data_IF_511737940913
#
_entry.id   IF_511737940913
#
_cell.length_a   1.000
_cell.length_b   1.000
_cell.length_c   1.000
_cell.angle_alpha   90.00
_cell.angle_beta   90.00
_cell.angle_gamma   90.00
#
_symmetry.space_group_name_H-M   'P 1'
#
loop_
_entity.id
_entity.type
_entity.pdbx_description
1 polymer ?
#
# COMPACT_ATOMS: atom_id res chain seq x y z
N UNK A 1 30.07 18.17 1.92
CA UNK A 1 29.53 16.34 2.48
C UNK A 1 28.47 16.48 3.08
N UNK A 2 27.39 16.30 2.09
CA UNK A 2 26.06 16.33 3.27
C UNK A 2 26.33 14.35 3.48
N UNK A 3 25.96 14.20 4.66
CA UNK A 3 25.54 13.06 5.26
C UNK A 3 24.39 12.26 4.57
N UNK A 4 24.77 11.64 3.55
CA UNK A 4 23.59 10.54 3.04
C UNK A 4 22.83 10.43 3.82
N UNK A 5 21.52 10.72 4.59
CA UNK A 5 20.63 10.28 5.08
C UNK A 5 20.11 8.68 5.18
N UNK A 6 20.81 8.12 5.79
CA UNK A 6 20.27 6.86 5.43
C UNK A 6 19.01 6.93 5.71
N UNK A 7 17.87 6.38 4.57
CA UNK A 7 16.26 6.27 4.13
C UNK A 7 15.72 5.20 5.93
N UNK A 8 15.35 6.08 6.36
CA UNK A 8 14.29 5.48 7.74
C UNK A 8 13.50 4.64 7.06
N UNK A 9 13.38 3.08 7.51
CA UNK A 9 12.22 2.49 7.43
C UNK A 9 10.93 2.93 7.75
N UNK A 10 10.73 4.09 9.02
CA UNK A 10 9.17 4.71 9.19
C UNK A 10 8.99 5.50 8.65
N UNK A 11 9.61 6.07 6.82
CA UNK A 11 9.07 7.01 5.85
C UNK A 11 8.00 5.73 5.21
N UNK A 12 8.62 4.67 5.09
CA UNK A 12 7.33 3.50 4.30
C UNK A 12 6.74 2.94 5.12
N UNK A 13 6.74 2.88 6.66
CA UNK A 13 5.84 2.89 7.01
C UNK A 13 4.78 3.35 7.62
N UNK A 14 5.14 4.61 7.69
CA UNK A 14 4.30 6.20 8.28
C UNK A 14 3.36 6.19 6.61
N UNK A 15 3.87 6.54 5.32
CA UNK A 15 3.23 6.24 4.36
C UNK A 15 2.16 5.23 4.21
N UNK A 16 2.69 3.86 4.40
CA UNK A 16 1.55 2.94 4.47
C UNK A 16 0.34 3.42 5.15
N UNK A 17 0.54 3.67 6.54
CA UNK A 17 -0.54 4.04 7.67
C UNK A 17 -1.38 4.92 7.19
N UNK A 18 -0.67 6.26 6.37
CA UNK A 18 -2.03 7.23 6.02
C UNK A 18 -2.67 6.71 4.42
N UNK A 19 -1.95 5.72 3.74
CA UNK A 19 -2.57 5.28 2.97
C UNK A 19 -4.00 4.14 3.54
N UNK A 20 -3.37 3.45 3.79
CA UNK A 20 -4.73 2.46 4.50
C UNK A 20 -5.68 3.36 5.63
N UNK A 21 -5.58 4.50 5.96
CA UNK A 21 -6.50 5.27 7.06
C UNK A 21 -7.18 6.17 5.77
N UNK A 22 -7.26 6.32 4.15
CA UNK A 22 -7.85 6.33 3.31
C UNK A 22 -8.77 5.81 3.11
N UNK A 23 -8.59 4.46 3.56
CA UNK A 23 -10.07 3.66 3.08
C UNK A 23 -11.30 4.01 4.37
N UNK A 24 -10.26 4.32 5.68
CA UNK A 24 -11.22 4.81 6.57
C UNK A 24 -12.37 5.56 6.28
N UNK A 25 -11.97 6.73 5.87
CA UNK A 25 -12.08 7.73 5.50
C UNK A 25 -12.93 7.98 4.70
N UNK A 26 -12.90 7.01 3.65
CA UNK A 26 -14.11 7.32 2.82
C UNK A 26 -15.30 6.47 2.78
N UNK A 27 -15.54 6.14 4.25
CA UNK A 27 -17.03 5.09 4.22
C UNK A 27 -17.22 6.31 5.64
N UNK A 28 -18.75 6.36 6.23
CA UNK A 28 -19.47 6.92 6.94
C UNK A 28 -19.11 6.01 8.39
N UNK A 29 -18.76 5.26 8.54
CA UNK A 29 -18.79 4.00 9.73
C UNK A 29 -17.03 4.00 9.67
N UNK A 30 -16.34 4.24 8.66
CA UNK A 30 -14.97 3.72 8.68
C UNK A 30 -14.32 4.53 9.48
N UNK A 31 -12.99 3.98 10.18
CA UNK A 31 -12.45 4.94 11.82
C UNK A 31 -10.98 4.19 11.76
N UNK A 32 -9.99 5.37 11.92
CA UNK A 32 -8.94 5.48 12.27
C UNK A 32 -8.44 5.46 13.75
N UNK A 33 -8.17 4.50 14.64
CA UNK A 33 -7.97 4.89 16.35
C UNK A 33 -6.42 5.06 16.08
N UNK A 34 -5.72 5.31 16.92
CA UNK A 34 -4.75 5.64 17.42
C UNK A 34 -4.96 5.07 19.02
N UNK A 35 -3.70 3.84 19.33
CA UNK A 35 -3.61 3.29 20.80
C UNK A 35 -1.93 3.35 20.60
N UNK A 36 -1.72 3.33 21.98
CA UNK A 36 -0.09 3.41 22.80
C UNK A 36 0.90 2.30 21.90
N UNK A 37 1.52 2.56 20.75
CA UNK A 37 2.08 1.66 19.64
C UNK A 37 1.71 0.89 18.89
N UNK A 38 0.33 1.29 18.54
CA UNK A 38 -0.56 0.38 17.50
C UNK A 38 -1.60 1.75 16.78
N UNK A 39 -1.75 1.36 15.32
CA UNK A 39 -2.71 1.73 14.70
C UNK A 39 -3.97 1.27 14.11
N UNK A 40 -5.00 1.47 14.41
CA UNK A 40 -5.94 0.55 13.80
C UNK A 40 -6.99 1.02 12.65
N UNK A 41 -7.15 0.82 11.62
CA UNK A 41 -8.28 1.43 10.53
C UNK A 41 -9.53 0.24 10.18
N UNK A 42 -10.62 0.41 10.76
CA UNK A 42 -11.76 0.10 10.28
C UNK A 42 -12.21 0.62 9.30
N UNK A 43 -12.05 0.05 8.13
CA UNK A 43 -12.59 0.76 6.34
C UNK A 43 -14.01 0.71 6.62
N UNK A 44 -14.77 -0.57 6.96
CA UNK A 44 -16.18 -1.45 6.75
C UNK A 44 -16.19 -1.84 5.39
N UNK A 45 -15.03 -1.72 5.23
CA UNK A 45 -15.12 -2.91 3.92
C UNK A 45 -14.80 -4.56 4.10
N UNK A 46 -15.28 -4.85 3.35
CA UNK A 46 -15.79 -7.04 3.75
C UNK A 46 -14.38 -7.14 3.81
N UNK A 47 -13.55 -7.08 2.55
CA UNK A 47 -12.15 -7.97 2.86
C UNK A 47 -11.67 -7.56 3.59
N UNK A 48 -10.78 -8.63 4.73
CA UNK A 48 -9.92 -8.25 5.87
C UNK A 48 -8.63 -7.35 5.50
N UNK A 49 -8.02 -6.91 4.19
CA UNK A 49 -7.26 -6.32 3.83
C UNK A 49 -7.30 -5.04 4.17
N UNK A 50 -7.97 -4.52 3.93
CA UNK A 50 -8.95 -3.17 3.84
C UNK A 50 -9.02 -2.40 5.65
N UNK A 51 -8.95 -3.76 6.51
CA UNK A 51 -9.07 -3.36 7.81
C UNK A 51 -7.90 -3.54 8.65
N UNK A 52 -6.77 -2.54 9.00
CA UNK A 52 -5.73 -2.94 9.26
C UNK A 52 -5.15 -2.81 10.29
N UNK A 53 -4.67 -3.85 11.14
CA UNK A 53 -3.59 -3.05 12.21
C UNK A 53 -2.20 -2.94 11.74
N UNK A 54 -1.34 -1.81 12.29
CA UNK A 54 0.23 -1.67 12.18
C UNK A 54 0.60 -1.16 13.38
N UNK A 55 1.99 -1.65 13.47
CA UNK A 55 2.68 -1.49 14.83
C UNK A 55 3.14 0.02 14.66
N UNK A 56 2.84 0.82 15.63
CA UNK A 56 3.81 2.54 15.65
C UNK A 56 4.87 2.89 16.22
N UNK A 57 5.12 1.79 16.98
CA UNK A 57 6.37 1.67 18.26
C UNK A 57 6.76 0.91 18.35
N UNK A 58 7.84 0.53 18.70
CA UNK A 58 8.83 -0.82 18.72
C UNK A 58 8.22 -1.72 20.06
N UNK A 59 8.94 -2.85 19.60
CA UNK A 59 8.10 -4.40 20.21
C UNK A 59 9.43 -4.48 20.93
N UNK A 60 9.80 -4.65 22.53
CA UNK A 60 10.65 -4.98 23.06
C UNK A 60 10.33 -6.20 24.13
N UNK A 61 9.37 -6.63 24.19
CA UNK A 61 8.91 -7.55 24.91
C UNK A 61 7.53 -8.46 23.98
N UNK A 62 7.45 -9.89 23.94
CA UNK A 62 6.34 -10.48 23.54
C UNK A 62 5.35 -10.20 24.10
N UNK A 63 5.22 -9.62 25.63
CA UNK A 63 3.74 -9.22 26.63
C UNK A 63 3.75 -8.17 25.98
N UNK A 64 4.44 -7.06 25.09
CA UNK A 64 3.92 -5.97 24.91
C UNK A 64 3.55 -6.61 23.09
N UNK A 65 3.49 -6.87 22.90
CA UNK A 65 3.19 -7.57 21.05
C UNK A 65 1.89 -7.73 21.70
N UNK A 66 1.74 -8.88 22.41
CA UNK A 66 0.37 -9.79 22.82
C UNK A 66 -0.66 -8.69 23.14
N UNK A 67 -0.43 -7.94 24.43
CA UNK A 67 -1.22 -6.87 24.55
C UNK A 67 -1.76 -5.88 23.47
N UNK A 68 -0.77 -5.62 22.38
CA UNK A 68 -1.75 -4.80 21.11
C UNK A 68 -1.82 -5.44 20.31
N UNK A 69 -2.23 -7.13 20.22
CA UNK A 69 -2.65 -7.71 19.06
C UNK A 69 -4.12 -8.25 20.09
N UNK A 70 -4.59 -8.43 21.58
CA UNK A 70 -5.84 -8.63 21.79
C UNK A 70 -6.32 -7.47 21.96
N UNK A 71 -5.68 -5.87 21.44
CA UNK A 71 -7.03 -5.04 21.50
C UNK A 71 -6.98 -4.74 19.94
N UNK A 72 -6.23 -4.79 19.47
CA UNK A 72 -6.79 -4.86 17.65
C UNK A 72 -7.84 -6.31 17.21
N UNK A 73 -7.36 -7.72 18.47
CA UNK A 73 -8.73 -8.42 17.98
C UNK A 73 -10.03 -8.21 19.04
N UNK A 74 -9.93 -7.30 19.89
CA UNK A 74 -11.14 -6.93 20.53
C UNK A 74 -11.91 -5.91 20.40
N UNK A 75 -10.77 -4.70 19.31
CA UNK A 75 -11.52 -4.10 18.29
C UNK A 75 -12.33 -4.33 16.92
N UNK A 76 -11.43 -5.50 16.39
CA UNK A 76 -12.23 -5.76 15.25
C UNK A 76 -13.62 -7.19 15.52
N UNK A 77 -13.10 -7.48 16.40
CA UNK A 77 -14.37 -8.85 17.01
C UNK A 77 -15.87 -7.89 17.41
N UNK A 78 -15.51 -6.74 17.99
CA UNK A 78 -16.74 -6.05 18.14
C UNK A 78 -17.40 -5.29 16.99
N UNK A 79 -16.91 -5.42 15.89
CA UNK A 79 -17.70 -4.97 14.62
C UNK A 79 -17.54 -6.31 13.58
N UNK A 80 -17.77 -7.04 13.99
CA UNK A 80 -17.62 -8.77 13.65
C UNK A 80 -17.19 -8.26 11.70
N UNK A 81 -15.73 -7.86 11.86
CA UNK A 81 -14.90 -7.99 10.69
C UNK A 81 -13.54 -8.61 10.82
N UNK A 82 -13.44 -9.07 9.63
CA UNK A 82 -12.19 -9.75 9.14
C UNK A 82 -10.92 -8.53 9.41
N UNK A 83 -10.05 -8.87 9.79
CA UNK A 83 -8.64 -8.10 9.38
C UNK A 83 -7.37 -8.44 9.55
N UNK A 84 -6.44 -7.47 9.10
CA UNK A 84 -4.85 -7.97 8.43
C UNK A 84 -3.92 -7.29 9.54
N UNK A 85 -2.58 -8.23 9.80
CA UNK A 85 -1.60 -7.22 10.52
C UNK A 85 -0.98 -6.82 9.44
N UNK A 86 -0.17 -5.39 9.04
CA UNK A 86 0.76 -4.99 8.27
C UNK A 86 2.14 -4.89 9.21
N UNK A 87 3.13 -6.14 9.37
CA UNK A 87 3.94 -5.88 10.07
C UNK A 87 5.19 -5.31 9.51
N UNK A 88 5.89 -4.19 10.12
CA UNK A 88 6.96 -4.00 9.90
C UNK A 88 7.64 -4.30 10.65
N UNK A 89 8.87 -5.68 10.25
CA UNK A 89 9.55 -6.21 11.29
C UNK A 89 10.54 -5.39 11.80
N UNK A 90 11.09 -4.56 11.07
CA UNK A 90 11.94 -3.36 11.86
C UNK A 90 11.45 -3.12 13.22
N UNK A 91 10.07 -2.93 13.89
CA UNK A 91 9.53 -2.34 14.86
C UNK A 91 9.78 -3.85 15.76
N UNK A 92 10.09 -4.64 15.03
CA UNK A 92 10.48 -6.05 16.18
C UNK A 92 12.05 -6.33 16.50
N UNK A 93 12.73 -6.33 17.32
CA UNK A 93 13.60 -6.97 18.02
C UNK A 93 14.00 -7.91 17.39
N UNK A 94 15.07 -8.11 16.69
CA UNK A 94 15.47 -9.74 15.84
C UNK A 94 16.01 -10.66 16.67
N UNK A 95 15.84 -10.65 17.95
CA UNK A 95 15.87 -11.95 18.83
C UNK A 95 14.41 -12.40 19.39
N UNK A 96 13.27 -11.36 18.94
CA UNK A 96 12.22 -11.89 19.37
C UNK A 96 11.06 -12.25 17.99
N UNK A 97 11.32 -11.99 16.63
CA UNK A 97 11.16 -11.78 15.97
C UNK A 97 10.44 -13.81 15.73
N UNK A 98 11.09 -14.70 15.94
CA UNK A 98 10.66 -15.81 15.13
C UNK A 98 9.39 -16.54 16.82
N UNK A 99 9.87 -15.54 17.68
CA UNK A 99 8.32 -16.19 18.55
C UNK A 99 7.26 -15.17 18.64
N UNK A 100 7.37 -13.63 17.58
CA UNK A 100 6.53 -13.17 17.85
C UNK A 100 5.74 -13.46 16.43
N UNK A 101 6.15 -14.05 15.52
CA UNK A 101 5.54 -14.86 14.65
C UNK A 101 4.74 -16.31 14.96
N UNK A 102 5.12 -16.72 15.84
CA UNK A 102 4.42 -18.16 16.54
C UNK A 102 3.30 -17.28 17.29
N UNK A 103 3.26 -16.35 18.00
CA UNK A 103 2.32 -15.61 18.45
C UNK A 103 1.64 -15.18 17.95
N UNK A 104 1.37 -14.29 17.11
CA UNK A 104 0.70 -13.66 16.03
C UNK A 104 -0.54 -15.11 15.30
N UNK A 105 0.08 -16.42 15.65
CA UNK A 105 -0.98 -17.58 14.91
C UNK A 105 -1.92 -17.80 16.33
N UNK A 106 -1.85 -17.34 17.42
CA UNK A 106 -2.45 -17.80 18.45
C UNK A 106 -3.56 -16.85 18.02
N UNK A 107 -4.03 -15.74 17.28
CA UNK A 107 -4.78 -14.50 17.13
C UNK A 107 -5.70 -15.01 15.63
N UNK A 108 -5.39 -16.29 15.26
CA UNK A 108 -6.26 -16.87 14.15
C UNK A 108 -5.75 -15.73 13.02
N UNK A 109 -4.62 -15.96 12.72
CA UNK A 109 -4.12 -14.89 11.85
C UNK A 109 -3.10 -15.46 11.07
N UNK A 110 -3.33 -15.60 9.81
CA UNK A 110 -2.60 -16.54 9.18
C UNK A 110 -1.72 -15.85 7.47
N UNK A 111 -0.06 -16.30 7.93
CA UNK A 111 0.38 -15.55 6.87
C UNK A 111 0.02 -15.30 5.39
N UNK A 112 0.01 -14.15 4.30
CA UNK A 112 -0.34 -13.97 3.49
C UNK A 112 1.03 -14.12 2.55
N UNK A 113 1.53 -13.23 2.70
CA UNK A 113 3.00 -12.23 1.70
C UNK A 113 3.90 -11.51 3.02
N UNK A 114 4.90 -11.03 2.24
CA UNK A 114 5.46 -10.56 2.56
C UNK A 114 6.51 -9.56 1.86
N UNK A 115 6.17 -8.87 1.50
CA UNK A 115 6.59 -7.67 0.75
C UNK A 115 7.49 -6.87 1.51
N UNK A 116 8.56 -6.64 0.50
CA UNK A 116 9.43 -5.60 0.91
C UNK A 116 9.56 -4.35 0.68
N UNK A 117 9.86 -3.23 1.91
CA UNK A 117 9.66 -2.02 1.51
C UNK A 117 10.19 -0.81 0.93
N UNK A 118 9.77 -0.95 -0.12
CA UNK A 118 11.31 -0.14 -0.77
C UNK A 118 11.53 1.48 -0.98
N UNK A 119 12.15 1.73 -1.24
CA UNK A 119 12.36 3.49 -1.26
C UNK A 119 13.30 4.15 -2.64
N UNK A 120 12.95 4.79 -3.05
CA UNK A 120 13.76 5.24 -3.68
C UNK A 120 13.79 7.19 -3.62
N UNK A 121 15.15 7.74 -3.73
CA UNK A 121 14.86 9.40 -3.73
C UNK A 121 14.89 9.80 -4.97
N UNK A 122 15.22 9.38 -6.12
CA UNK A 122 14.51 9.69 -7.29
C UNK A 122 14.65 8.27 -8.19
N UNK A 123 13.52 8.95 -9.17
CA UNK A 123 13.91 7.52 -10.03
C UNK A 123 14.76 7.91 -11.20
N UNK A 124 15.69 6.93 -11.38
CA UNK A 124 16.67 6.44 -12.70
C UNK A 124 15.73 6.74 -13.81
N UNK A 125 16.58 7.60 -14.89
CA UNK A 125 15.96 7.59 -16.10
C UNK A 125 15.85 6.41 -17.04
N UNK A 126 14.54 6.27 -17.49
CA UNK A 126 14.17 5.57 -17.98
C UNK A 126 15.28 4.84 -19.20
N UNK A 127 15.46 3.52 -19.09
CA UNK A 127 16.91 2.61 -20.00
C UNK A 127 16.06 2.53 -21.58
N UNK A 128 15.03 2.57 -21.66
CA UNK A 128 14.10 2.20 -23.11
C UNK A 128 12.88 3.50 -23.33
N UNK A 129 12.73 3.79 -24.78
CA UNK A 129 11.65 4.72 -24.74
C UNK A 129 9.94 3.99 -24.00
N UNK A 130 9.85 4.76 -23.38
CA UNK A 130 8.28 4.34 -22.81
C UNK A 130 7.16 4.02 -23.78
N UNK A 131 6.18 3.25 -23.41
CA UNK A 131 5.20 2.95 -24.48
C UNK A 131 3.85 4.11 -24.48
N UNK A 132 3.46 4.61 -25.52
CA UNK A 132 2.44 5.64 -25.56
C UNK A 132 1.25 4.90 -24.65
N UNK A 133 0.53 5.82 -24.09
CA UNK A 133 -0.51 5.68 -22.92
C UNK A 133 -1.49 6.80 -22.91
N UNK A 134 -2.62 6.97 -23.35
CA UNK A 134 -3.48 8.01 -22.60
C UNK A 134 -3.57 7.51 -21.31
N UNK A 135 -3.22 8.85 -19.94
CA UNK A 135 -3.33 8.31 -18.60
C UNK A 135 -4.12 9.24 -18.05
N UNK A 136 -5.59 8.79 -17.85
CA UNK A 136 -6.42 9.59 -17.51
C UNK A 136 -6.53 9.60 -15.56
N UNK A 137 -7.03 11.27 -14.77
CA UNK A 137 -7.24 11.02 -13.47
C UNK A 137 -8.29 10.39 -12.99
N UNK A 138 -8.54 9.41 -12.16
CA UNK A 138 -9.61 8.60 -11.08
C UNK A 138 -10.67 10.10 -11.00
N UNK A 139 -11.16 10.53 -11.20
CA UNK A 139 -12.66 11.28 -10.80
C UNK A 139 -13.79 10.89 -11.11
N UNK A 140 -14.28 10.50 -12.36
CA UNK A 140 -15.29 9.62 -12.99
C UNK A 140 -15.80 8.43 -12.32
N UNK A 141 -17.24 8.77 -12.74
CA UNK A 141 -17.99 6.37 -11.97
C UNK A 141 -16.56 5.74 -13.35
N UNK A 142 -16.49 6.66 -14.25
CA UNK A 142 -16.56 5.48 -15.75
C UNK A 142 -14.51 4.86 -15.11
N UNK A 143 -14.21 6.43 -14.97
CA UNK A 143 -12.68 5.50 -14.35
C UNK A 143 -12.58 4.99 -13.61
N UNK A 144 -13.39 5.55 -12.38
CA UNK A 144 -13.14 4.46 -11.00
C UNK A 144 -13.51 2.93 -11.51
N UNK A 145 -14.91 2.88 -12.23
CA UNK A 145 -15.16 1.00 -12.28
C UNK A 145 -14.15 0.89 -13.48
N UNK A 146 -13.58 1.60 -14.41
CA UNK A 146 -11.89 0.76 -15.32
C UNK A 146 -10.69 0.75 -14.71
N UNK A 147 -10.61 1.58 -13.48
CA UNK A 147 -9.72 0.86 -12.06
C UNK A 147 -9.85 0.07 -11.53
N UNK A 148 -10.98 0.04 -11.00
CA UNK A 148 -11.40 -1.88 -10.22
C UNK A 148 -11.43 -2.85 -11.12
N UNK A 149 -11.90 -2.54 -12.82
CA UNK A 149 -12.02 -3.77 -13.14
C UNK A 149 -10.21 -4.53 -14.02
N UNK A 150 -8.72 -3.08 -13.89
CA UNK A 150 -7.90 -3.92 -14.64
C UNK A 150 -7.38 -3.81 -13.02
N UNK A 151 -7.73 -3.25 -11.54
CA UNK A 151 -7.09 -4.01 -10.48
C UNK A 151 -7.54 -5.62 -9.94
N UNK A 152 -8.98 -5.91 -10.65
CA UNK A 152 -9.61 -6.85 -10.89
C UNK A 152 -8.71 -8.48 -11.62
N UNK A 153 -8.50 -7.84 -12.66
CA UNK A 153 -8.25 -9.07 -13.72
C UNK A 153 -6.65 -8.99 -13.74
N UNK A 154 -5.90 -7.75 -13.00
CA UNK A 154 -4.18 -7.95 -12.76
C UNK A 154 -3.81 -8.70 -11.22
N UNK A 155 -4.57 -8.62 -10.32
CA UNK A 155 -4.83 -9.45 -9.21
C UNK A 155 -5.15 -10.47 -9.05
N UNK A 156 -6.21 -10.79 -9.84
CA UNK A 156 -6.93 -12.55 -9.79
C UNK A 156 -8.17 -12.04 -8.34
N UNK A 157 -8.19 -10.50 -8.14
CA UNK A 157 -9.32 -10.06 -6.98
C UNK A 157 -10.84 -10.35 -6.94
N UNK A 158 -11.81 -10.22 -6.56
CA UNK A 158 -13.24 -10.04 -6.47
C UNK A 158 -13.45 -8.88 -6.84
N UNK A 159 -14.18 -8.22 -8.04
CA UNK A 159 -14.50 -7.37 -8.49
C UNK A 159 -15.36 -6.62 -7.26
N UNK A 160 -16.18 -7.39 -7.06
CA UNK A 160 -17.26 -6.33 -6.04
C UNK A 160 -16.54 -5.82 -4.81
N UNK A 161 -15.68 -6.62 -4.39
CA UNK A 161 -14.75 -6.21 -2.96
C UNK A 161 -13.54 -4.55 -3.71
N UNK A 162 -13.13 -5.07 -4.82
CA UNK A 162 -12.53 -3.66 -5.25
C UNK A 162 -13.65 -2.46 -5.60
N UNK A 163 -14.91 -2.85 -6.05
CA UNK A 163 -16.07 -1.74 -6.39
C UNK A 163 -16.38 -1.16 -4.91
N UNK A 164 -16.39 -1.80 -3.80
CA UNK A 164 -16.76 -1.43 -2.62
C UNK A 164 -15.75 -0.80 -1.90
N UNK A 165 -14.10 -1.03 -2.34
CA UNK A 165 -13.14 -0.29 -2.04
C UNK A 165 -13.31 1.28 -2.25
N UNK A 166 -13.11 0.97 -3.82
CA UNK A 166 -12.78 2.05 -4.89
C UNK A 166 -13.82 2.96 -5.42
N UNK A 167 -15.11 2.69 -5.24
CA UNK A 167 -16.05 3.64 -5.75
C UNK A 167 -16.89 4.71 -5.45
N UNK A 168 -16.45 4.91 -3.98
CA UNK A 168 -16.70 6.46 -3.76
C UNK A 168 -15.95 7.54 -4.19
N UNK A 169 -16.53 9.09 -4.57
CA UNK A 169 -15.57 9.91 -4.97
C UNK A 169 -15.15 10.31 -4.08
N UNK A 170 -15.48 10.01 -2.59
CA UNK A 170 -14.57 10.87 -1.39
C UNK A 170 -13.25 10.16 -1.37
N UNK A 171 -13.01 9.01 -1.53
CA UNK A 171 -12.03 8.37 -1.62
C UNK A 171 -10.73 8.46 -2.19
N UNK A 172 -10.99 9.74 -3.50
CA UNK A 172 -10.31 9.76 -4.45
C UNK A 172 -9.99 11.40 -3.87
N UNK A 173 -8.63 11.38 -3.41
CA UNK A 173 -8.62 13.41 -3.42
C UNK A 173 -7.01 13.54 -3.50
N UNK A 174 -6.46 14.54 -3.37
CA UNK A 174 -5.21 15.16 -3.17
C UNK A 174 -4.43 14.45 -2.51
N UNK A 175 -4.60 13.41 -1.24
CA UNK A 175 -4.08 12.90 -0.16
C UNK A 175 -4.21 11.18 -1.05
N UNK A 176 -5.15 10.62 -1.83
CA UNK A 176 -4.89 9.77 -2.73
C UNK A 176 -5.22 10.18 -3.86
N UNK A 177 -4.27 10.06 -4.70
CA UNK A 177 -4.11 10.05 -6.20
C UNK A 177 -4.48 9.39 -7.13
N UNK A 178 -5.38 8.67 -7.94
CA UNK A 178 -5.30 7.95 -8.89
C UNK A 178 -5.31 7.96 -10.37
N UNK A 179 -4.64 6.88 -11.09
CA UNK A 179 -4.56 7.34 -12.51
C UNK A 179 -4.98 5.98 -13.29
N UNK A 180 -5.32 6.11 -14.57
CA UNK A 180 -5.50 4.78 -15.49
C UNK A 180 -4.99 4.96 -16.46
N UNK A 181 -4.64 4.48 -17.36
CA UNK A 181 -4.20 4.09 -18.92
C UNK A 181 -4.73 3.54 -19.30
N UNK A 182 -5.14 3.94 -20.34
CA UNK A 182 -5.53 3.43 -21.94
C UNK A 182 -4.97 3.50 -23.10
N UNK A 183 -5.10 2.63 -24.01
CA UNK A 183 -4.55 1.95 -24.70
C UNK A 183 -5.46 1.78 -25.77
N UNK A 184 -6.10 2.46 -26.90
CA UNK A 184 -7.18 1.83 -27.92
C UNK A 184 -7.65 2.29 -27.15
N UNK A 185 -8.19 3.33 -26.24
CA UNK A 185 -9.91 3.41 -25.73
C UNK A 185 -9.88 1.93 -24.48
N UNK A 186 -9.19 1.07 -24.17
CA UNK A 186 -9.40 0.05 -23.44
C UNK A 186 -8.47 0.52 -22.20
N UNK A 187 -8.78 0.30 -20.87
CA UNK A 187 -8.07 0.42 -19.57
C UNK A 187 -7.40 -0.90 -19.56
N UNK A 188 -6.22 -0.33 -19.38
CA UNK A 188 -4.69 -1.78 -19.17
C UNK A 188 -3.96 -1.80 -18.08
N UNK A 189 -3.76 -0.65 -17.18
CA UNK A 189 -2.76 -0.05 -16.72
C UNK A 189 -3.22 0.89 -15.36
N UNK A 190 -2.94 1.05 -14.14
CA UNK A 190 -3.00 2.09 -12.97
C UNK A 190 -2.16 2.10 -12.11
N UNK A 191 -2.01 2.95 -11.75
CA UNK A 191 -1.29 3.36 -10.51
C UNK A 191 -1.91 4.44 -9.33
N UNK A 192 -1.31 4.23 -8.44
CA UNK A 192 -2.32 5.88 -7.03
C UNK A 192 -1.02 6.07 -6.05
N UNK A 193 -0.97 7.37 -5.52
CA UNK A 193 -0.19 8.06 -5.40
C UNK A 193 -0.74 8.62 -3.65
N UNK A 194 0.00 8.32 -2.39
CA UNK A 194 -0.22 9.03 -1.53
C UNK A 194 1.25 9.52 -0.83
N UNK A 195 0.77 11.10 -0.40
CA UNK A 195 1.51 11.97 -0.12
C UNK A 195 1.95 12.24 1.37
N UNK A 196 2.56 11.94 2.10
CA UNK A 196 3.00 11.42 3.54
C UNK A 196 4.50 11.18 3.95
N UNK A 197 4.54 11.75 4.93
CA UNK A 197 5.79 11.43 5.64
C UNK A 197 7.34 11.67 4.81
N UNK A 198 6.55 13.08 3.92
CA UNK A 198 8.05 13.61 2.49
C UNK A 198 8.41 12.75 1.56
N UNK A 199 7.83 11.75 1.75
CA UNK A 199 7.66 10.64 0.48
C UNK A 199 6.39 10.70 -0.49
N UNK A 200 6.36 9.97 -1.43
CA UNK A 200 5.19 9.58 -2.24
C UNK A 200 5.38 8.39 -2.12
N UNK A 201 4.22 7.82 -1.35
CA UNK A 201 3.77 6.08 -1.54
C UNK A 201 3.36 5.96 -2.91
N UNK A 202 3.77 4.91 -3.46
CA UNK A 202 2.96 4.13 -4.98
C UNK A 202 2.02 2.77 -4.67
N UNK A 203 0.74 3.11 -4.66
CA UNK A 203 0.03 1.81 -4.16
C UNK A 203 -0.83 1.58 -6.13
N UNK A 204 -1.44 0.58 -5.74
CA UNK A 204 -2.39 -0.06 -6.96
C UNK A 204 -1.80 0.08 -8.47
N UNK A 205 -0.47 -0.48 -8.30
CA UNK A 205 0.11 -0.33 -9.62
C UNK A 205 -0.08 -1.53 -10.40
N UNK A 206 -0.75 -2.04 -11.19
CA UNK A 206 -1.64 -3.13 -11.79
C UNK A 206 -1.30 -2.49 -13.78
N UNK A 207 -0.58 -3.49 -14.17
CA UNK A 207 -0.92 -3.49 -15.72
C UNK A 207 -2.24 -5.39 -16.02
N UNK A 208 -3.06 -5.49 -16.99
CA UNK A 208 -3.56 -6.53 -17.21
C UNK A 208 -2.49 -7.29 -18.21
N UNK A 209 -2.63 -8.98 -17.68
CA UNK A 209 -1.94 -9.76 -17.84
C UNK A 209 -1.27 -9.43 -19.44
N UNK A 210 -1.90 -9.66 -20.81
CA UNK A 210 -1.80 -9.25 -22.59
C UNK A 210 -0.64 -7.86 -22.36
N UNK A 211 -0.78 -7.14 -21.39
CA UNK A 211 0.29 -6.02 -21.90
C UNK A 211 1.03 -6.08 -20.43
N UNK A 212 1.44 -6.68 -19.60
CA UNK A 212 2.57 -6.66 -18.85
C UNK A 212 3.81 -6.76 -19.62
N UNK A 213 5.10 -6.86 -18.99
CA UNK A 213 6.28 -6.69 -19.91
C UNK A 213 6.87 -5.66 -20.83
N UNK A 214 6.12 -4.93 -21.24
CA UNK A 214 5.86 -3.88 -22.37
C UNK A 214 5.90 -2.17 -21.73
N UNK A 215 6.34 -2.39 -20.57
CA UNK A 215 6.72 -1.16 -20.10
C UNK A 215 5.47 -0.06 -19.10
N UNK A 216 3.89 -0.83 -19.58
CA UNK A 216 3.23 0.27 -19.09
C UNK A 216 2.99 0.49 -17.64
N UNK A 217 3.62 -0.18 -16.83
CA UNK A 217 4.01 -0.43 -14.85
C UNK A 217 4.75 0.68 -14.56
N UNK A 218 5.90 1.16 -15.74
CA UNK A 218 6.82 2.18 -15.70
C UNK A 218 6.42 3.14 -15.69
N UNK A 219 5.24 3.53 -17.04
CA UNK A 219 5.29 4.10 -17.45
C UNK A 219 3.93 5.20 -16.07
N UNK A 220 3.39 4.37 -16.13
CA UNK A 220 2.61 4.51 -14.70
C UNK A 220 2.84 5.00 -13.46
N UNK A 221 4.04 4.31 -12.68
CA UNK A 221 4.98 4.43 -12.10
C UNK A 221 5.15 5.90 -12.03
N UNK A 222 6.25 6.01 -13.05
CA UNK A 222 7.09 7.85 -13.25
C UNK A 222 5.59 8.42 -13.76
N UNK A 223 4.81 8.46 -14.09
CA UNK A 223 3.86 9.61 -13.89
C UNK A 223 3.19 9.82 -13.08
N UNK A 224 2.83 9.10 -12.18
CA UNK A 224 2.40 9.34 -10.48
C UNK A 224 3.35 10.13 -9.60
N UNK A 225 4.76 9.63 -9.32
CA UNK A 225 5.81 10.63 -9.08
C UNK A 225 5.75 11.93 -9.50
N UNK A 226 5.85 11.95 -11.04
CA UNK A 226 5.95 13.24 -11.84
C UNK A 226 5.06 14.13 -11.15
N UNK A 227 3.91 13.75 -11.22
CA UNK A 227 2.61 14.70 -10.95
C UNK A 227 2.54 14.83 -9.23
N UNK A 228 2.51 13.92 -8.40
CA UNK A 228 3.15 14.38 -6.74
C UNK A 228 4.49 15.32 -6.75
N UNK A 229 5.72 15.04 -7.61
CA UNK A 229 6.60 16.25 -7.88
C UNK A 229 6.35 17.72 -8.15
N UNK A 230 5.58 17.64 -9.36
CA UNK A 230 4.79 19.11 -9.61
C UNK A 230 3.74 19.45 -8.64
N UNK A 231 2.93 19.12 -7.75
CA UNK A 231 2.33 19.36 -7.11
C UNK A 231 2.48 19.59 -5.58
N UNK A 232 3.71 18.82 -4.83
CA UNK A 232 4.25 18.88 -3.98
C UNK A 232 5.44 19.35 -3.66
N UNK A 233 6.19 19.25 -4.89
CA UNK A 233 7.68 19.25 -4.92
C UNK A 233 8.41 18.03 -4.35
N UNK A 234 7.67 17.14 -4.22
CA UNK A 234 8.37 15.43 -3.37
C UNK A 234 8.67 14.81 -4.73
N UNK A 235 10.22 14.54 -4.57
CA UNK A 235 10.78 13.37 -5.42
C UNK A 235 10.93 11.97 -4.98
N UNK A 236 11.31 11.73 -3.61
CA UNK A 236 11.43 10.58 -3.02
C UNK A 236 10.17 9.82 -2.83
N UNK A 237 9.88 8.67 -3.43
CA UNK A 237 9.01 7.65 -3.41
C UNK A 237 9.15 6.27 -2.45
N UNK A 238 7.92 5.88 -2.27
CA UNK A 238 8.20 4.71 -1.52
C UNK A 238 7.58 3.77 -1.92
N UNK A 239 7.26 2.70 -1.61
CA UNK A 239 6.24 1.28 -1.95
C UNK A 239 6.43 -0.05 -0.92
N UNK A 240 5.54 -1.13 -1.50
CA UNK A 240 5.56 -2.36 -0.75
C UNK A 240 5.57 -3.30 -2.20
N UNK A 241 6.61 -3.96 -2.62
CA UNK A 241 6.27 -4.15 -3.48
C UNK A 241 5.86 -6.43 -3.39
N UNK A 242 4.80 -6.24 -4.72
CA UNK A 242 5.32 -7.61 -5.21
C UNK A 242 6.86 -8.46 -5.45
N UNK A 243 6.44 -10.12 -5.41
CA UNK A 243 7.67 -10.11 -5.87
C UNK A 243 7.68 -10.15 -7.62
N UNK A 244 6.58 -10.12 -8.38
CA UNK A 244 6.74 -9.37 -9.72
C UNK A 244 7.30 -8.45 -10.08
N UNK A 245 6.35 -7.55 -8.85
CA UNK A 245 6.98 -5.98 -9.07
C UNK A 245 8.50 -6.02 -9.45
N UNK A 246 9.24 -6.62 -8.16
CA UNK A 246 10.66 -5.83 -7.56
C UNK A 246 11.72 -5.67 -8.74
N UNK A 247 11.54 -6.53 -10.18
CA UNK A 247 12.04 -5.71 -10.79
C UNK A 247 12.41 -4.65 -12.04
N UNK A 248 11.30 -4.81 -11.53
CA UNK A 248 10.21 -3.10 -12.50
C UNK A 248 11.28 -2.21 -11.07
N UNK A 249 10.58 -2.18 -9.49
CA UNK A 249 11.08 -1.17 -9.13
C UNK A 249 12.83 -1.03 -8.85
N UNK A 250 13.76 -2.20 -8.70
CA UNK A 250 14.92 -2.32 -8.55
C UNK A 250 15.40 -1.44 -10.26
N UNK A 251 15.11 -1.66 -11.45
CA UNK A 251 14.98 -0.76 -12.57
C UNK A 251 15.16 1.03 -12.60
N UNK A 252 14.22 0.81 -11.63
CA UNK A 252 13.78 2.47 -11.37
C UNK A 252 14.52 3.53 -10.36
N UNK A 253 15.23 2.15 -9.51
CA UNK A 253 16.12 2.79 -9.00
C UNK A 253 15.65 2.65 -6.79
N UNK A 254 14.80 2.08 -7.09
CA UNK A 254 14.44 1.49 -5.58
C UNK A 254 15.26 0.38 -5.17
N UNK A 255 15.74 0.96 -3.67
CA UNK A 255 16.21 -0.43 -2.69
C UNK A 255 15.49 -0.98 -1.79
N UNK A 256 15.14 -1.98 -1.15
CA UNK A 256 14.74 -2.47 0.13
C UNK A 256 15.47 -2.09 1.27
N UNK A 257 14.46 -1.20 1.66
CA UNK A 257 15.25 -1.00 3.19
C UNK A 257 14.19 -1.01 4.43
N UNK A 258 13.31 -1.70 4.37
CA UNK A 258 12.16 -2.68 5.65
C UNK A 258 12.02 -4.13 4.89
N UNK A 259 11.44 -4.90 5.85
CA UNK A 259 10.38 -5.71 5.73
C UNK A 259 9.80 -5.89 6.54
N UNK A 260 8.30 -6.54 5.48
CA UNK A 260 6.79 -6.42 5.65
C UNK A 260 6.29 -7.47 6.17
N UNK A 261 5.48 -8.18 6.63
CA UNK A 261 4.82 -9.40 6.51
C UNK A 261 3.53 -9.25 6.84
N UNK A 262 2.57 -9.59 6.18
CA UNK A 262 0.68 -9.28 6.27
C UNK A 262 0.47 -10.67 7.16
N UNK A 263 -0.39 -10.41 7.66
CA UNK A 263 -0.94 -11.65 8.37
C UNK A 263 -3.04 -10.94 7.82
N UNK A 264 -3.61 -12.40 7.49
CA UNK A 264 -5.06 -11.95 7.41
C UNK A 264 -5.96 -12.91 8.32
N UNK A 265 -6.90 -12.25 9.35
CA UNK A 265 -7.95 -13.02 9.78
C UNK A 265 -8.85 -13.95 8.98
N UNK A 266 -9.17 -15.38 9.49
CA UNK A 266 -10.25 -15.75 8.37
C UNK A 266 -11.43 -15.32 9.05
#
# INVERSE_FOLDING_TARGET
MLRMAFADYRIIERNLRAAMSCFARSKPTGETTELPGLQLVYSGISHAVFNAAMLTEPVLALSDLRRRLDRAQDFYRRRDQGWSLWLCEEWIEPALRAAAASMIQDFNLHFSSNPPGMFAEQLRPPQRSLPPLEIQTILGTTTRMDFCHVMSVAFEGPFPVLLEAYQEERFWSADFAGWIGYREGQPIATACAVTHAGAVGIYAVATIPPEQGKGYGETMVRHAVESARQQFGIEASVLQSSVQGMPLYRRLGYRSIADFTIYLSR
#
